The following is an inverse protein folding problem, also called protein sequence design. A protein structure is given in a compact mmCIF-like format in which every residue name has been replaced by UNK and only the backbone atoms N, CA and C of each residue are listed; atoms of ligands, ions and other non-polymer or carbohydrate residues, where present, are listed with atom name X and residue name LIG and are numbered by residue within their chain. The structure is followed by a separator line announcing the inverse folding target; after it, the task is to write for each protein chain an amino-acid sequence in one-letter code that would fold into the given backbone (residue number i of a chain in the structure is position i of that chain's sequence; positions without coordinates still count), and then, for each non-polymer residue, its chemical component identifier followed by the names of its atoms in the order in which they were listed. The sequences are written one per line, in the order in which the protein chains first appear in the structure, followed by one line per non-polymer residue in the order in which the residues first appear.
data_IF_653762004278
#
_entry.id   IF_653762004278
#
_cell.length_a   1.000
_cell.length_b   1.000
_cell.length_c   1.000
_cell.angle_alpha   90.00
_cell.angle_beta   90.00
_cell.angle_gamma   90.00
#
_symmetry.space_group_name_H-M   'P 1'
#
loop_
_entity.id
_entity.type
_entity.pdbx_description
1 polymer ?
#
# COMPACT_ATOMS: atom_id res chain seq x y z
N UNK A 1 -25.56 -0.93 -55.36
CA UNK A 1 -24.31 0.12 -55.34
C UNK A 1 -24.24 -0.41 -53.79
N UNK A 2 -23.17 -0.74 -53.61
CA UNK A 2 -22.95 -1.53 -51.90
C UNK A 2 -21.74 -0.33 -51.39
N UNK A 3 -21.99 0.31 -50.71
CA UNK A 3 -21.33 1.72 -50.25
C UNK A 3 -20.62 0.61 -48.89
N UNK A 4 -19.69 -0.05 -48.43
CA UNK A 4 -18.81 -0.68 -47.55
C UNK A 4 -17.74 0.36 -46.66
N UNK A 5 -19.04 1.02 -45.43
CA UNK A 5 -18.24 2.16 -44.67
C UNK A 5 -17.22 0.83 -43.86
N UNK A 6 -16.32 1.27 -44.39
CA UNK A 6 -14.73 0.89 -43.53
C UNK A 6 -14.58 1.45 -42.57
N UNK A 7 -15.31 1.35 -41.64
CA UNK A 7 -14.63 2.37 -40.28
C UNK A 7 -13.31 2.25 -39.97
N UNK A 8 -12.57 3.18 -39.79
CA UNK A 8 -10.64 2.91 -39.35
C UNK A 8 -11.26 2.55 -37.84
N UNK A 9 -10.15 1.69 -37.53
CA UNK A 9 -9.90 1.87 -35.96
C UNK A 9 -9.36 3.00 -35.48
N UNK A 10 -9.84 3.32 -34.10
CA UNK A 10 -9.35 4.48 -33.43
C UNK A 10 -7.98 4.01 -32.60
N UNK A 11 -6.83 4.77 -32.55
CA UNK A 11 -5.67 4.46 -32.20
C UNK A 11 -5.68 4.47 -30.54
N UNK A 12 -6.64 4.16 -29.95
CA UNK A 12 -7.02 4.02 -28.56
C UNK A 12 -7.81 2.27 -28.23
N UNK A 13 -6.81 0.96 -28.70
CA UNK A 13 -6.37 0.05 -27.79
C UNK A 13 -6.48 0.39 -26.35
N UNK A 14 -7.59 0.50 -25.78
CA UNK A 14 -7.65 0.29 -24.09
C UNK A 14 -6.98 -1.20 -23.84
N UNK A 15 -5.66 -0.93 -23.75
CA UNK A 15 -4.61 -2.14 -23.09
C UNK A 15 -5.69 -2.33 -22.21
N UNK A 16 -5.72 -3.50 -22.14
CA UNK A 16 -6.36 -4.46 -20.99
C UNK A 16 -5.71 -4.32 -19.57
N UNK A 17 -6.15 -2.86 -18.46
CA UNK A 17 -5.34 -2.43 -17.19
C UNK A 17 -6.93 -3.66 -16.73
N UNK A 18 -4.92 -4.94 -16.44
CA UNK A 18 -5.52 -5.61 -15.08
C UNK A 18 -6.19 -4.92 -14.01
N UNK A 19 -7.52 -5.48 -13.86
CA UNK A 19 -7.99 -4.77 -12.60
C UNK A 19 -7.61 -4.74 -11.35
N UNK A 20 -7.15 -4.16 -11.19
CA UNK A 20 -6.08 -3.36 -10.02
C UNK A 20 -7.31 -3.56 -8.76
N UNK A 21 -7.42 -4.35 -7.75
CA UNK A 21 -8.40 -4.80 -6.68
C UNK A 21 -7.64 -3.77 -5.46
N UNK A 22 -8.04 -2.11 -5.31
CA UNK A 22 -7.72 -1.28 -4.70
C UNK A 22 -7.92 -2.41 -3.38
N UNK A 23 -6.56 -2.31 -2.49
CA UNK A 23 -6.75 -2.74 -1.07
C UNK A 23 -6.81 -1.59 0.09
N UNK A 24 -7.88 -2.16 0.81
CA UNK A 24 -8.34 -1.02 1.90
C UNK A 24 -6.68 -1.08 2.92
N UNK A 25 -6.73 0.03 3.59
CA UNK A 25 -5.53 0.47 4.36
C UNK A 25 -5.61 -0.65 5.62
N UNK A 26 -6.28 -1.38 5.78
CA UNK A 26 -6.51 -3.00 6.69
C UNK A 26 -6.11 -4.21 6.16
N UNK A 27 -6.50 -4.11 4.78
CA UNK A 27 -5.79 -5.25 3.82
C UNK A 27 -4.52 -5.50 3.72
N UNK A 28 -4.34 -3.92 3.07
CA UNK A 28 -2.82 -3.98 2.91
C UNK A 28 -1.67 -3.86 4.31
N UNK A 29 -2.55 -3.86 5.58
CA UNK A 29 -1.77 -4.01 6.47
C UNK A 29 -1.63 -5.77 6.73
N UNK A 30 -2.54 -6.09 6.33
CA UNK A 30 -2.15 -7.66 6.54
C UNK A 30 -1.72 -8.51 5.80
N UNK A 31 -1.25 -7.87 4.53
CA UNK A 31 -0.60 -8.33 3.24
C UNK A 31 0.75 -7.99 3.51
N UNK A 32 0.88 -6.71 4.03
CA UNK A 32 2.50 -6.43 4.78
C UNK A 32 3.11 -7.08 5.67
N UNK A 33 2.32 -7.76 6.89
CA UNK A 33 2.76 -8.88 8.14
C UNK A 33 2.93 -9.90 7.61
N UNK A 34 2.06 -10.59 6.49
CA UNK A 34 2.13 -11.84 6.18
C UNK A 34 3.76 -11.98 5.26
N UNK A 35 4.16 -10.67 4.15
CA UNK A 35 4.94 -10.09 3.42
C UNK A 35 6.36 -10.30 4.48
N UNK A 36 6.15 -9.55 5.69
CA UNK A 36 7.33 -9.36 6.12
C UNK A 36 8.10 -10.73 6.99
N UNK A 37 6.59 -11.65 7.40
CA UNK A 37 7.34 -12.53 8.06
C UNK A 37 7.88 -13.86 6.93
N UNK A 38 7.84 -13.64 5.90
CA UNK A 38 8.00 -14.62 4.77
C UNK A 38 9.43 -14.01 4.27
N UNK A 39 9.54 -12.60 3.96
CA UNK A 39 11.11 -11.96 4.04
C UNK A 39 11.89 -12.32 5.16
N UNK A 40 11.41 -12.31 6.59
CA UNK A 40 12.25 -12.73 7.89
C UNK A 40 12.30 -14.41 7.84
N UNK A 41 11.85 -14.87 7.77
CA UNK A 41 12.01 -16.97 7.42
C UNK A 41 13.08 -16.87 5.94
N UNK A 42 12.70 -15.90 4.90
CA UNK A 42 13.79 -16.16 4.21
C UNK A 42 15.46 -15.55 4.41
N UNK A 43 15.37 -14.88 4.98
CA UNK A 43 16.46 -13.98 5.59
C UNK A 43 17.55 -14.84 6.44
N UNK A 44 16.27 -15.77 7.30
CA UNK A 44 17.31 -17.14 8.39
C UNK A 44 17.69 -18.18 7.63
N UNK A 45 17.37 -18.16 6.43
CA UNK A 45 17.57 -19.19 5.31
C UNK A 45 18.86 -19.08 4.95
N UNK A 46 19.12 -17.35 4.02
CA UNK A 46 19.98 -16.93 4.05
C UNK A 46 21.24 -16.54 4.68
N UNK A 47 20.94 -16.52 6.35
CA UNK A 47 22.53 -16.43 6.95
C UNK A 47 22.73 -17.81 7.34
N UNK A 48 22.25 -19.09 7.29
CA UNK A 48 22.51 -20.60 7.20
C UNK A 48 23.85 -20.77 5.79
N UNK A 49 23.21 -20.46 4.76
CA UNK A 49 23.59 -21.00 2.91
C UNK A 49 23.88 -20.03 2.13
N UNK A 50 23.54 -18.86 2.47
CA UNK A 50 23.20 -17.56 1.39
C UNK A 50 24.45 -17.11 1.25
N UNK A 51 24.55 -16.47 -0.19
CA UNK A 51 25.60 -15.30 -0.40
C UNK A 51 25.49 -13.89 0.36
N UNK A 52 26.67 -13.52 0.71
CA UNK A 52 26.63 -11.82 1.20
C UNK A 52 26.09 -11.26 0.35
N UNK A 53 25.53 -11.25 -1.27
CA UNK A 53 25.49 -9.81 -1.60
C UNK A 53 23.92 -10.34 -1.72
N UNK A 54 23.01 -12.04 -1.47
CA UNK A 54 21.80 -12.27 -1.18
C UNK A 54 21.52 -12.02 -0.05
N UNK A 55 22.13 -11.83 0.93
CA UNK A 55 21.39 -11.01 2.16
C UNK A 55 21.57 -9.70 2.33
N UNK A 56 22.35 -9.12 2.12
CA UNK A 56 22.65 -7.39 1.82
C UNK A 56 21.08 -7.16 1.09
N UNK A 57 20.64 -7.97 -0.06
CA UNK A 57 19.60 -7.43 -0.99
C UNK A 57 18.27 -7.83 0.37
N UNK A 58 18.59 -9.20 0.42
CA UNK A 58 17.12 -9.33 1.34
C UNK A 58 16.91 -8.11 2.87
N UNK A 59 17.92 -8.01 3.02
CA UNK A 59 17.59 -7.14 3.94
C UNK A 59 17.33 -5.61 4.21
N UNK A 60 17.65 -4.73 2.80
CA UNK A 60 17.02 -3.93 2.04
C UNK A 60 15.58 -4.03 1.68
N UNK A 61 15.42 -5.37 0.94
CA UNK A 61 13.46 -5.43 0.77
C UNK A 61 12.82 -5.94 2.52
N UNK A 62 13.37 -6.14 3.42
CA UNK A 62 13.13 -6.15 4.55
C UNK A 62 12.73 -4.60 5.37
N UNK A 63 14.10 -3.89 5.01
CA UNK A 63 13.56 -2.46 5.33
C UNK A 63 12.62 -1.85 4.52
N UNK A 64 12.53 -1.62 3.70
CA UNK A 64 11.48 -1.39 2.60
C UNK A 64 10.02 -1.44 3.08
N UNK A 65 9.71 -2.69 3.60
CA UNK A 65 8.87 -3.39 3.76
C UNK A 65 8.25 -3.07 5.21
N UNK A 66 9.56 -3.02 6.14
CA UNK A 66 8.83 -2.71 7.58
C UNK A 66 8.44 -0.79 7.40
N UNK A 67 9.29 -0.12 6.72
CA UNK A 67 8.91 0.81 6.68
C UNK A 67 7.56 1.33 6.20
N UNK A 68 7.36 0.64 4.74
CA UNK A 68 6.01 0.06 4.30
C UNK A 68 4.86 -0.26 5.39
N UNK A 69 5.11 -0.95 6.47
CA UNK A 69 4.28 -0.92 7.18
C UNK A 69 4.27 0.28 8.56
N UNK A 70 5.24 0.77 8.76
CA UNK A 70 5.21 1.91 9.18
C UNK A 70 4.24 3.03 9.07
N UNK A 71 4.36 3.47 7.74
CA UNK A 71 3.25 4.37 6.91
C UNK A 71 1.71 3.56 6.71
N UNK A 72 1.41 2.14 6.84
CA UNK A 72 0.72 1.98 6.74
C UNK A 72 -0.38 2.01 7.99
N UNK A 73 0.62 2.04 9.04
CA UNK A 73 0.19 1.63 10.24
C UNK A 73 -0.21 3.41 10.98
N UNK A 74 0.29 4.36 9.90
CA UNK A 74 0.03 5.53 10.15
C UNK A 74 -1.06 6.56 10.67
N UNK A 75 -1.77 6.05 11.74
CA UNK A 75 -2.68 6.83 12.95
C UNK A 75 -3.68 7.65 12.23
N UNK A 76 -4.80 7.24 12.98
CA UNK A 76 -6.03 8.13 13.33
C UNK A 76 -5.54 9.74 12.62
N UNK A 77 -6.10 10.65 12.16
CA UNK A 77 -5.83 11.99 11.69
C UNK A 77 -5.62 12.40 13.61
N UNK A 78 -4.70 13.09 13.58
CA UNK A 78 -3.80 13.65 15.23
C UNK A 78 -3.85 14.60 14.49
N UNK A 79 -3.79 15.98 15.48
CA UNK A 79 -3.58 17.50 14.77
C UNK A 79 -2.26 17.57 14.53
N UNK A 80 -1.48 16.52 14.45
CA UNK A 80 0.18 17.21 13.65
C UNK A 80 0.22 16.45 12.04
N UNK A 81 -1.06 15.89 11.63
CA UNK A 81 -0.94 15.09 10.44
C UNK A 81 -2.33 15.85 9.65
N UNK A 82 -3.15 16.37 10.67
CA UNK A 82 -3.92 16.88 9.88
C UNK A 82 -4.13 17.95 8.70
N UNK A 83 -2.98 19.56 9.22
CA UNK A 83 -2.71 20.13 8.46
C UNK A 83 -2.21 19.43 6.64
N UNK A 84 -1.47 18.38 7.20
CA UNK A 84 -0.88 17.76 5.90
C UNK A 84 -1.59 17.01 4.79
N UNK A 85 -2.86 16.57 5.58
CA UNK A 85 -3.60 15.94 5.37
C UNK A 85 -4.97 16.46 4.43
N UNK A 86 -5.30 17.59 4.77
CA UNK A 86 -6.34 18.22 4.76
C UNK A 86 -6.14 19.56 3.76
N UNK A 87 -4.63 20.37 3.56
CA UNK A 87 -3.91 21.43 3.57
C UNK A 87 -4.50 22.56 3.68
N UNK A 88 -5.03 22.62 4.79
CA UNK A 88 -5.12 24.17 5.67
C UNK A 88 -5.15 23.86 7.07
N UNK A 89 -4.52 24.24 8.33
CA UNK A 89 -4.32 24.39 9.39
C UNK A 89 -5.84 24.17 10.16
N UNK A 90 -5.40 23.11 10.76
CA UNK A 90 -7.31 22.35 11.64
C UNK A 90 -6.33 21.13 12.71
N UNK A 91 -7.43 20.89 13.55
CA UNK A 91 -7.37 20.08 14.80
C UNK A 91 -8.51 18.68 14.17
N UNK A 92 -8.02 17.24 14.58
CA UNK A 92 -8.59 16.46 14.20
C UNK A 92 -9.77 16.32 15.84
N UNK A 93 -11.22 16.08 14.56
CA UNK A 93 -12.41 16.32 15.83
C UNK A 93 -12.11 15.00 16.61
N UNK A 94 -11.93 14.81 17.84
CA UNK A 94 -12.15 13.75 18.79
C UNK A 94 -14.08 13.16 19.32
N UNK A 95 -14.19 12.18 18.12
CA UNK A 95 -15.79 11.78 19.05
C UNK A 95 -15.59 11.30 20.15
N UNK A 96 -15.42 11.91 21.15
CA UNK A 96 -15.72 11.93 22.63
C UNK A 96 -17.33 12.31 22.68
N UNK A 97 -17.99 11.29 21.57
CA UNK A 97 -19.56 11.54 22.15
C UNK A 97 -19.83 10.29 23.06
N UNK A 98 -19.20 10.24 24.65
CA UNK A 98 -19.72 8.86 25.39
C UNK A 98 -21.02 9.38 25.63
N UNK A 99 -21.88 8.08 25.74
CA UNK A 99 -23.64 8.14 25.91
C UNK A 99 -23.87 8.62 27.04
N UNK A 100 -24.88 9.47 27.06
CA UNK A 100 -25.48 10.90 28.20
C UNK A 100 -25.30 9.11 29.32
N UNK A 101 -24.76 9.54 30.15
CA UNK A 101 -25.27 9.32 31.69
C UNK A 101 -26.79 9.57 32.29
N UNK A 102 -27.60 8.41 32.17
CA UNK A 102 -28.58 8.75 33.20
C UNK A 102 -28.38 8.49 34.69
#
# INVERSE_FOLDING_TARGET
MSATHHRPPSPREKVNEDDHDLLTFGEAGERLRIEIAAAEAAEAELLRSGSRAELDKMKARLAALRAAAERNSAQPINDANFERFFGYPGKAKRNHGGPPSD
#
